data_IF_811388200877
#
_entry.id   IF_811388200877
#
_cell.length_a   1.000
_cell.length_b   1.000
_cell.length_c   1.000
_cell.angle_alpha   90.00
_cell.angle_beta   90.00
_cell.angle_gamma   90.00
#
_symmetry.space_group_name_H-M   'P 1'
#
loop_
_entity.id
_entity.type
_entity.pdbx_description
1 polymer ?
#
# COMPACT_ATOMS: atom_id res chain seq x y z
N UNK A 1 9.98 -18.92 18.69
CA UNK A 1 9.15 -19.37 17.20
C UNK A 1 7.76 -19.07 17.63
N UNK A 2 7.57 -18.14 16.70
CA UNK A 2 6.14 -18.00 16.17
C UNK A 2 5.92 -17.97 15.56
N UNK A 3 4.71 -19.08 14.91
CA UNK A 3 4.22 -19.62 14.21
C UNK A 3 2.87 -18.64 13.63
N UNK A 4 3.21 -18.37 12.85
CA UNK A 4 1.82 -17.09 12.45
C UNK A 4 0.76 -18.10 11.82
N UNK A 5 -0.24 -18.58 11.69
CA UNK A 5 -1.53 -18.93 11.21
C UNK A 5 -1.40 -19.22 9.79
N UNK A 6 -1.37 -20.07 9.18
CA UNK A 6 -1.56 -20.23 7.89
C UNK A 6 -3.11 -20.03 7.05
N UNK A 7 -3.13 -18.70 6.60
CA UNK A 7 -4.75 -18.78 5.68
C UNK A 7 -4.87 -20.00 5.01
N UNK A 8 -6.06 -20.62 5.19
CA UNK A 8 -7.04 -22.06 4.40
C UNK A 8 -7.43 -21.40 3.07
N UNK A 9 -6.64 -20.90 2.51
CA UNK A 9 -6.64 -20.67 1.30
C UNK A 9 -6.17 -21.58 0.56
N UNK A 10 -6.61 -22.39 -0.47
CA UNK A 10 -6.07 -23.75 -1.35
C UNK A 10 -5.72 -22.98 -2.52
N UNK A 11 -4.83 -23.14 -2.99
CA UNK A 11 -3.63 -22.26 -4.41
C UNK A 11 -2.47 -22.53 -4.17
N UNK A 12 -1.38 -22.37 -5.09
CA UNK A 12 -0.56 -22.52 -5.41
C UNK A 12 0.55 -21.35 -4.85
N UNK A 13 0.10 -20.42 -4.17
CA UNK A 13 0.88 -19.66 -3.64
C UNK A 13 0.16 -19.53 -2.12
N UNK A 14 1.19 -18.54 -1.49
CA UNK A 14 0.81 -17.45 0.08
C UNK A 14 0.55 -16.27 -0.18
N UNK A 15 -0.42 -16.20 0.62
CA UNK A 15 -0.55 -14.63 0.92
C UNK A 15 -0.88 -14.38 2.15
N UNK A 16 -0.18 -13.82 3.22
CA UNK A 16 -0.28 -13.57 4.63
C UNK A 16 0.44 -12.47 5.20
N UNK A 17 -0.25 -11.37 5.97
CA UNK A 17 0.34 -10.48 6.63
C UNK A 17 0.82 -11.32 7.97
N UNK A 18 2.31 -11.53 8.08
CA UNK A 18 3.29 -11.77 9.34
C UNK A 18 3.81 -10.78 9.89
N UNK A 19 4.20 -11.24 11.43
CA UNK A 19 5.35 -10.63 12.25
C UNK A 19 6.15 -10.74 12.11
N UNK A 20 7.41 -9.91 12.05
CA UNK A 20 8.80 -10.40 11.86
C UNK A 20 9.49 -10.76 13.27
N UNK A 21 10.79 -11.28 13.03
CA UNK A 21 11.62 -11.50 14.68
C UNK A 21 11.74 -10.64 15.67
N UNK A 22 11.91 -8.97 14.87
CA UNK A 22 11.85 -7.63 15.26
C UNK A 22 10.69 -6.80 15.90
N UNK A 23 9.69 -7.41 15.59
CA UNK A 23 8.52 -7.25 15.96
C UNK A 23 7.71 -6.42 14.92
N UNK A 24 8.37 -5.96 13.79
CA UNK A 24 7.95 -5.48 12.12
C UNK A 24 6.74 -5.96 11.76
N UNK A 25 5.51 -5.27 11.60
CA UNK A 25 4.67 -6.13 10.72
C UNK A 25 4.65 -6.16 9.44
N UNK A 26 4.93 -7.33 8.52
CA UNK A 26 5.11 -7.28 6.60
C UNK A 26 3.58 -8.16 5.75
N UNK A 27 3.63 -7.53 4.94
CA UNK A 27 2.84 -8.43 4.16
C UNK A 27 3.78 -9.36 2.86
N UNK A 28 3.50 -10.64 3.26
CA UNK A 28 3.93 -11.22 2.37
C UNK A 28 3.48 -12.14 1.34
N UNK A 29 4.29 -12.60 0.06
CA UNK A 29 3.69 -13.14 -1.05
C UNK A 29 4.36 -14.44 -1.10
N UNK A 30 4.09 -15.75 -1.49
CA UNK A 30 5.30 -16.31 -1.78
C UNK A 30 4.66 -17.12 -2.97
N UNK A 31 5.13 -18.09 -3.69
CA UNK A 31 5.14 -19.13 -4.46
C UNK A 31 6.04 -20.34 -4.86
N UNK A 32 6.24 -21.23 -5.33
CA UNK A 32 6.92 -22.35 -5.74
C UNK A 32 7.77 -21.37 -6.76
N UNK A 33 8.98 -22.17 -6.78
CA UNK A 33 10.07 -21.80 -7.94
C UNK A 33 9.52 -21.70 -9.33
N UNK A 34 8.87 -22.72 -9.62
CA UNK A 34 8.68 -23.19 -11.20
C UNK A 34 7.11 -22.63 -10.98
N UNK A 35 6.44 -22.20 -10.22
CA UNK A 35 5.42 -21.42 -10.44
C UNK A 35 4.99 -20.10 -11.24
N UNK A 36 4.46 -20.09 -12.05
CA UNK A 36 4.35 -19.08 -13.18
C UNK A 36 3.80 -17.45 -11.89
N UNK A 37 3.33 -17.51 -10.99
CA UNK A 37 3.31 -16.65 -10.27
C UNK A 37 4.47 -16.09 -9.59
N UNK A 38 5.37 -16.48 -9.77
CA UNK A 38 7.01 -16.38 -8.88
C UNK A 38 7.60 -15.08 -10.23
N UNK A 39 7.09 -15.49 -11.64
CA UNK A 39 7.49 -14.10 -11.99
C UNK A 39 6.43 -13.06 -11.79
N UNK A 40 5.02 -13.30 -11.44
CA UNK A 40 4.33 -12.14 -11.26
C UNK A 40 4.78 -11.40 -9.90
N UNK A 41 5.37 -12.02 -8.49
CA UNK A 41 5.86 -11.85 -7.02
C UNK A 41 7.34 -10.70 -7.70
N UNK A 42 7.83 -11.57 -8.63
CA UNK A 42 9.49 -10.55 -9.16
C UNK A 42 9.12 -9.45 -9.39
N UNK A 43 7.72 -9.72 -10.14
CA UNK A 43 7.98 -8.17 -11.00
C UNK A 43 7.32 -7.30 -10.16
N UNK A 44 6.47 -7.31 -9.28
CA UNK A 44 6.47 -6.51 -8.08
C UNK A 44 7.34 -6.44 -7.33
N UNK A 45 8.32 -6.96 -6.74
CA UNK A 45 9.33 -6.25 -5.85
C UNK A 45 9.91 -5.26 -6.67
N UNK A 46 10.45 -5.97 -7.93
CA UNK A 46 11.35 -4.98 -8.90
C UNK A 46 10.46 -3.54 -9.24
N UNK A 47 8.88 -3.47 -9.69
CA UNK A 47 8.42 -2.06 -9.74
C UNK A 47 7.91 -1.67 -7.85
N UNK A 48 7.93 -2.02 -7.10
CA UNK A 48 8.20 -1.49 -5.43
C UNK A 48 10.00 -0.97 -5.46
N UNK A 49 10.49 -1.73 -5.82
CA UNK A 49 12.14 -1.48 -5.56
C UNK A 49 12.31 -0.23 -6.61
N UNK A 50 11.76 0.43 -7.58
CA UNK A 50 11.61 1.51 -8.94
C UNK A 50 11.08 2.76 -8.03
N UNK A 51 10.59 2.48 -6.93
CA UNK A 51 9.52 3.56 -6.61
C UNK A 51 10.20 4.71 -6.22
N UNK A 52 10.41 5.81 -6.73
CA UNK A 52 10.93 7.01 -5.40
C UNK A 52 10.78 7.00 -4.35
N UNK A 53 11.34 7.89 -3.47
CA UNK A 53 11.40 8.15 -1.87
C UNK A 53 9.65 9.04 -1.81
N UNK A 54 8.79 8.01 -0.80
CA UNK A 54 7.53 9.26 -0.86
C UNK A 54 6.62 8.90 -1.59
N UNK A 55 6.80 7.97 -2.71
CA UNK A 55 5.65 7.19 -3.55
C UNK A 55 4.38 7.19 -2.32
N UNK A 56 3.12 6.74 -3.02
CA UNK A 56 1.86 5.98 -1.58
C UNK A 56 1.84 4.65 -2.29
N UNK A 57 3.30 4.14 -1.93
CA UNK A 57 3.12 2.58 -1.83
C UNK A 57 3.67 1.77 -0.78
N UNK A 58 3.30 0.66 -0.67
CA UNK A 58 4.37 -0.06 0.34
C UNK A 58 5.88 0.22 0.42
N UNK A 59 6.92 0.19 1.02
CA UNK A 59 8.10 -0.20 1.05
C UNK A 59 8.73 -1.90 0.68
N UNK A 60 9.74 -2.05 -0.17
CA UNK A 60 9.79 -3.80 -0.57
C UNK A 60 10.60 -3.34 1.18
N UNK A 61 10.48 -4.38 1.65
CA UNK A 61 11.86 -5.13 2.48
C UNK A 61 12.86 -5.87 2.23
N UNK A 62 12.00 -6.84 0.87
CA UNK A 62 12.95 -7.47 0.56
C UNK A 62 12.81 -8.85 -0.66
N UNK A 63 13.35 -9.60 -1.05
CA UNK A 63 12.84 -10.89 -1.84
C UNK A 63 13.99 -12.24 -0.98
N UNK A 64 12.72 -13.01 -0.93
CA UNK A 64 13.94 -14.12 0.07
C UNK A 64 13.34 -15.42 -1.01
N UNK A 65 14.71 -16.33 -0.83
CA UNK A 65 14.41 -17.49 -1.75
C UNK A 65 14.85 -18.63 -1.15
N UNK A 66 14.00 -19.47 -0.28
CA UNK A 66 14.19 -21.07 0.44
C UNK A 66 13.32 -22.39 -0.03
N UNK A 67 13.94 -23.31 0.40
CA UNK A 67 13.31 -24.48 0.20
C UNK A 67 12.21 -24.25 -0.86
N UNK A 68 12.83 -24.14 -2.22
CA UNK A 68 12.35 -24.15 -3.40
C UNK A 68 11.07 -23.13 -3.65
N UNK A 69 11.01 -22.19 -2.50
CA UNK A 69 9.81 -20.91 -2.87
C UNK A 69 10.73 -19.83 -3.10
N UNK A 70 9.97 -18.43 -3.67
CA UNK A 70 10.33 -17.26 -3.71
C UNK A 70 9.31 -16.72 -2.84
N UNK A 71 9.60 -15.46 -1.96
CA UNK A 71 8.84 -14.81 -1.56
C UNK A 71 8.92 -13.20 -1.40
N UNK A 72 8.05 -12.48 -1.60
CA UNK A 72 8.28 -11.00 -1.75
C UNK A 72 8.25 -10.31 -0.69
N UNK A 73 8.50 -9.98 0.55
CA UNK A 73 8.41 -9.20 1.35
C UNK A 73 8.38 -8.05 1.43
N UNK A 74 6.80 -6.93 1.76
CA UNK A 74 6.62 -5.86 1.69
C UNK A 74 6.35 -5.56 3.09
N UNK A 75 6.42 -3.91 3.22
CA UNK A 75 5.93 -3.50 4.71
C UNK A 75 4.65 -3.15 4.61
N UNK A 76 4.02 -3.59 5.64
CA UNK A 76 2.71 -3.65 5.99
C UNK A 76 2.04 -2.08 6.38
N UNK A 77 0.91 -1.98 5.17
CA UNK A 77 0.41 -0.65 5.46
C UNK A 77 -0.59 -0.68 6.60
N UNK A 78 -0.68 0.42 7.72
CA UNK A 78 -1.85 0.12 8.66
C UNK A 78 -2.83 0.84 7.83
N UNK A 79 -3.96 0.47 7.98
CA UNK A 79 -5.11 1.42 7.26
C UNK A 79 -6.41 0.37 6.79
N UNK A 80 -7.70 1.04 6.69
CA UNK A 80 -9.20 -0.07 5.86
C UNK A 80 -8.47 0.19 4.83
N UNK A 81 -8.62 -0.99 4.47
CA UNK A 81 -9.08 -1.56 2.90
C UNK A 81 -9.74 -0.42 1.95
N UNK A 82 -8.85 0.12 0.97
CA UNK A 82 -10.32 1.37 0.30
C UNK A 82 -11.15 0.40 -0.11
N UNK A 83 -12.81 1.05 0.44
CA UNK A 83 -13.69 1.25 0.10
C UNK A 83 -14.15 0.98 -1.41
N UNK A 84 -14.08 -0.05 -2.31
CA UNK A 84 -14.33 -0.04 -3.53
C UNK A 84 -15.40 0.11 -4.09
N UNK A 85 -16.35 0.22 -3.18
CA UNK A 85 -17.89 -0.12 -3.45
C UNK A 85 -17.95 0.57 -4.68
N UNK A 86 -18.77 0.56 -6.10
CA UNK A 86 -18.12 0.97 -7.01
C UNK A 86 -18.39 2.43 -7.07
N UNK A 87 -17.66 3.04 -7.32
CA UNK A 87 -17.67 4.73 -7.67
C UNK A 87 -18.46 4.55 -8.90
N UNK A 88 -19.64 4.81 -8.61
CA UNK A 88 -21.04 5.13 -9.74
C UNK A 88 -20.38 6.55 -10.23
N UNK A 89 -19.32 6.51 -11.43
CA UNK A 89 -19.66 7.08 -12.73
C UNK A 89 -20.23 7.67 -13.01
N UNK A 90 -20.86 8.53 -12.51
CA UNK A 90 -22.36 9.28 -13.03
C UNK A 90 -21.84 9.86 -14.35
N UNK A 91 -22.23 9.86 -15.21
CA UNK A 91 -21.73 10.02 -16.83
C UNK A 91 -22.12 11.88 -16.65
N UNK A 92 -20.87 12.82 -16.50
CA UNK A 92 -20.89 13.88 -16.31
C UNK A 92 -21.19 14.60 -14.75
N UNK A 93 -19.83 14.90 -14.35
CA UNK A 93 -19.39 15.88 -13.89
C UNK A 93 -17.56 15.86 -14.19
N UNK A 94 -17.41 17.61 -15.04
CA UNK A 94 -15.94 17.65 -15.27
C UNK A 94 -15.50 18.12 -14.52
N UNK A 95 -14.19 17.05 -13.40
CA UNK A 95 -12.94 17.52 -12.76
C UNK A 95 -13.48 17.75 -11.02
N UNK A 96 -12.52 16.07 -10.52
CA UNK A 96 -11.50 16.21 -9.60
C UNK A 96 -10.58 15.09 -9.98
N UNK A 97 -9.58 16.25 -10.40
CA UNK A 97 -8.59 15.81 -10.31
C UNK A 97 -8.03 15.70 -9.45
N UNK A 98 -6.75 15.49 -8.17
CA UNK A 98 -6.49 15.47 -7.48
C UNK A 98 -5.84 17.30 -7.73
N UNK A 99 -6.41 17.79 -6.92
CA UNK A 99 -5.85 19.10 -6.28
C UNK A 99 -5.21 19.42 -5.49
N UNK A 100 -4.01 20.08 -5.44
CA UNK A 100 -3.28 20.83 -3.81
C UNK A 100 -4.46 21.37 -3.48
N UNK A 101 -4.15 21.66 -2.16
CA UNK A 101 -4.89 22.78 -1.17
C UNK A 101 -4.93 24.22 -1.99
N UNK A 102 -5.69 24.96 -1.94
CA UNK A 102 -6.28 26.22 -2.26
C UNK A 102 -5.58 26.97 -1.30
N UNK A 103 -4.66 28.27 -1.80
CA UNK A 103 -4.18 29.44 -0.97
C UNK A 103 -5.25 30.07 -0.35
N UNK A 104 -4.66 30.22 1.51
CA UNK A 104 -5.23 30.79 2.50
C UNK A 104 -5.97 31.68 1.89
N UNK A 105 -7.63 32.46 2.85
CA UNK A 105 -7.75 33.57 1.99
C UNK A 105 -7.59 34.43 2.61
N UNK A 106 -7.68 35.89 1.68
CA UNK A 106 -6.84 37.27 2.57
C UNK A 106 -7.78 37.40 4.45
N UNK A 107 -6.59 37.65 4.81
CA UNK A 107 -7.04 38.51 6.38
C UNK A 107 -8.10 39.66 6.23
N UNK A 108 -9.22 40.22 6.85
CA UNK A 108 -10.49 40.94 6.73
C UNK A 108 -9.64 42.19 6.81
N UNK A 109 -10.05 42.95 6.50
CA UNK A 109 -9.58 44.52 7.15
C UNK A 109 -10.11 45.03 8.03
N UNK A 110 -8.84 45.13 9.31
CA UNK A 110 -9.43 45.63 10.70
C UNK A 110 -10.27 46.41 11.15
N UNK A 111 -11.51 46.35 11.50
CA UNK A 111 -12.34 46.74 12.05
C UNK A 111 -11.58 47.69 13.10
N UNK A 112 -11.75 49.27 13.10
CA UNK A 112 -11.54 50.20 13.69
C UNK A 112 -12.91 50.15 14.53
N UNK A 113 -13.37 49.84 15.34
CA UNK A 113 -14.76 49.94 15.93
C UNK A 113 -14.17 51.52 17.61
N UNK A 114 -14.17 52.26 17.04
CA UNK A 114 -13.65 53.44 18.23
C UNK A 114 -14.41 54.55 18.40
N UNK A 115 -15.63 54.11 19.25
CA UNK A 115 -16.63 54.77 19.23
C UNK A 115 -15.96 56.84 20.29
N UNK A 116 -16.35 57.45 19.95
CA UNK A 116 -16.85 58.66 21.05
C UNK A 116 -15.64 59.69 21.30
#
# INVERSE_FOLDING_TARGET
MSTAPTPSGGGHQLAAALRLADGQRAFVKAAPDDDPLTAANSHEAAVLGSLPPGAPAPGLLGLHSAADWTAVVIAHLDGPDPDLFPLRVTPNRPGRCWTSSPPAPPRPPGGTDGTR
#
